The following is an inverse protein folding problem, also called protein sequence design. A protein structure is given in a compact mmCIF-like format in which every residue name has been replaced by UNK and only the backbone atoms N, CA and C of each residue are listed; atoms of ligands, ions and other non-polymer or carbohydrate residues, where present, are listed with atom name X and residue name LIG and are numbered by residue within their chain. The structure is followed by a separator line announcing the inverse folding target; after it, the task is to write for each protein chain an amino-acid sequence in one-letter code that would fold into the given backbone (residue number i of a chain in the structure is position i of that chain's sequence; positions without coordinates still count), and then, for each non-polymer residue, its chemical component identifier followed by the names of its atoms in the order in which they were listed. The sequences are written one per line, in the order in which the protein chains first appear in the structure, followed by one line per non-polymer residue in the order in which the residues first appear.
data_IF_133516373007
#
_entry.id   IF_133516373007
#
_cell.length_a   1.000
_cell.length_b   1.000
_cell.length_c   1.000
_cell.angle_alpha   90.00
_cell.angle_beta   90.00
_cell.angle_gamma   90.00
#
_symmetry.space_group_name_H-M   'P 1'
#
loop_
_entity.id
_entity.type
_entity.pdbx_description
1 polymer ?
#
# COMPACT_ATOMS: atom_id res chain seq x y z
N UNK A 1 34.62 -0.39 -18.71
CA UNK A 1 33.80 -1.52 -18.10
C UNK A 1 34.32 -1.75 -16.89
N UNK A 2 33.18 -1.46 -16.50
CA UNK A 2 32.88 -1.39 -14.99
C UNK A 2 32.98 -2.47 -14.06
N UNK A 3 33.99 -2.83 -13.42
CA UNK A 3 34.66 -4.52 -12.17
C UNK A 3 32.95 -4.89 -12.12
N UNK A 4 33.09 -5.93 -11.94
CA UNK A 4 31.58 -6.85 -11.69
C UNK A 4 32.01 -6.62 -10.18
N UNK A 5 31.21 -6.52 -9.48
CA UNK A 5 31.26 -5.59 -8.26
C UNK A 5 30.22 -7.02 -7.80
N UNK A 6 30.87 -8.33 -7.57
CA UNK A 6 30.63 -9.83 -6.68
C UNK A 6 29.14 -9.36 -5.42
N UNK A 7 27.76 -8.75 -6.45
CA UNK A 7 26.52 -8.53 -5.39
C UNK A 7 26.47 -9.76 -4.14
N UNK A 8 26.99 -9.15 -2.55
CA UNK A 8 26.74 -10.18 -2.00
C UNK A 8 25.35 -9.89 -1.27
N UNK A 9 24.66 -10.91 -0.77
CA UNK A 9 23.57 -10.82 -0.07
C UNK A 9 23.63 -11.40 1.30
N UNK A 10 24.78 -11.60 1.51
CA UNK A 10 25.07 -12.04 2.95
C UNK A 10 25.90 -10.48 3.32
N UNK A 11 26.52 -9.50 3.16
CA UNK A 11 26.79 -8.22 3.59
C UNK A 11 25.70 -7.36 3.39
N UNK A 12 24.88 -7.15 4.77
CA UNK A 12 23.64 -6.87 5.46
C UNK A 12 24.28 -4.96 5.58
N UNK A 13 25.95 -5.29 5.79
CA UNK A 13 26.03 -3.85 6.07
C UNK A 13 25.89 -2.29 5.05
N UNK A 14 25.66 -2.74 3.57
CA UNK A 14 24.88 -1.98 2.57
C UNK A 14 23.27 -1.94 2.93
N UNK A 15 23.10 -3.14 2.90
CA UNK A 15 21.08 -2.54 3.28
C UNK A 15 21.04 -1.65 4.42
N UNK A 16 21.95 -1.68 5.30
CA UNK A 16 21.49 -0.61 6.96
C UNK A 16 22.95 0.79 6.99
N UNK A 17 23.89 0.82 5.87
CA UNK A 17 24.69 2.10 5.66
C UNK A 17 23.70 3.51 5.78
N UNK A 18 22.36 3.70 5.57
CA UNK A 18 21.67 4.47 5.99
C UNK A 18 21.01 4.57 7.81
N UNK A 19 21.47 3.70 8.37
CA UNK A 19 21.66 3.88 10.03
C UNK A 19 22.90 4.22 10.69
N UNK A 20 22.19 4.42 11.71
CA UNK A 20 23.09 3.88 12.97
C UNK A 20 22.60 3.45 14.00
N UNK A 21 23.99 3.00 14.65
CA UNK A 21 23.93 1.77 15.56
C UNK A 21 23.08 1.95 16.58
N UNK A 22 22.43 3.31 17.34
CA UNK A 22 21.15 3.25 18.18
C UNK A 22 19.87 3.15 17.00
N UNK A 23 19.88 3.71 16.24
CA UNK A 23 18.93 3.42 15.58
C UNK A 23 18.53 1.67 15.32
N UNK A 24 19.77 0.99 14.79
CA UNK A 24 19.44 -0.29 14.43
C UNK A 24 19.39 -1.10 16.21
N UNK A 25 19.66 -0.48 17.14
CA UNK A 25 19.77 -1.31 18.41
C UNK A 25 17.84 -1.16 19.12
N UNK A 26 17.67 0.01 18.52
CA UNK A 26 16.31 0.55 18.68
C UNK A 26 14.93 -0.58 17.63
N UNK A 27 15.40 -1.00 16.29
CA UNK A 27 14.87 -1.46 15.58
C UNK A 27 14.52 -3.22 16.35
N UNK A 28 15.98 -3.49 16.44
CA UNK A 28 16.34 -5.04 16.82
C UNK A 28 15.32 -5.37 18.04
N UNK A 29 15.42 -4.19 19.23
CA UNK A 29 14.33 -4.51 20.84
C UNK A 29 13.26 -4.00 20.19
N UNK A 30 12.44 -3.56 19.30
CA UNK A 30 11.05 -3.42 18.46
C UNK A 30 10.80 -5.39 18.24
N UNK A 31 11.30 -5.99 16.90
CA UNK A 31 11.75 -7.07 16.47
C UNK A 31 11.63 -7.96 17.31
N UNK A 32 12.34 -7.82 18.91
CA UNK A 32 12.80 -8.79 19.33
C UNK A 32 11.42 -9.03 19.93
N UNK A 33 10.77 -7.66 20.79
CA UNK A 33 9.30 -7.66 21.26
C UNK A 33 8.15 -8.22 20.26
N UNK A 34 8.03 -7.94 19.40
CA UNK A 34 7.48 -8.73 18.31
C UNK A 34 7.28 -9.85 18.00
N UNK A 35 8.05 -10.78 18.60
CA UNK A 35 8.53 -11.72 18.16
C UNK A 35 8.24 -12.84 19.51
N UNK A 36 7.68 -12.24 20.94
CA UNK A 36 6.99 -12.68 21.70
C UNK A 36 5.39 -12.70 21.52
N UNK A 37 4.72 -13.64 20.71
CA UNK A 37 3.37 -14.00 20.52
C UNK A 37 2.01 -13.50 21.75
N UNK A 38 2.88 -13.85 23.34
CA UNK A 38 2.00 -13.14 24.52
C UNK A 38 2.11 -12.15 24.04
N UNK A 39 3.45 -11.35 24.40
CA UNK A 39 3.50 -10.09 24.44
C UNK A 39 2.51 -9.14 23.46
N UNK A 40 2.40 -9.73 22.83
CA UNK A 40 1.76 -9.15 20.87
C UNK A 40 0.16 -9.19 21.25
N UNK A 41 0.13 -10.43 21.90
CA UNK A 41 -1.65 -10.63 22.18
C UNK A 41 -1.92 -10.04 23.59
N UNK A 42 -1.32 -9.81 24.36
CA UNK A 42 -1.82 -9.01 25.31
C UNK A 42 -1.17 -7.19 24.88
N UNK A 43 -0.49 -6.77 24.63
CA UNK A 43 -0.75 -5.47 23.81
C UNK A 43 -1.59 -5.01 22.82
N UNK A 44 -2.04 -5.93 22.05
CA UNK A 44 -2.90 -5.74 20.86
C UNK A 44 -4.75 -5.78 21.71
N UNK A 45 -5.11 -5.94 22.70
CA UNK A 45 -5.75 -6.65 23.60
C UNK A 45 -6.06 -4.91 24.21
N UNK A 46 -4.47 -4.48 25.13
CA UNK A 46 -4.92 -3.50 25.65
C UNK A 46 -4.86 -1.79 25.18
N UNK A 47 -4.11 -1.83 23.91
CA UNK A 47 -4.41 -1.01 22.67
C UNK A 47 -5.71 -0.34 22.11
N UNK A 48 -6.11 -2.06 21.79
CA UNK A 48 -8.00 -1.70 21.53
C UNK A 48 -8.65 -0.83 22.44
N UNK A 49 -8.56 -1.37 24.05
CA UNK A 49 -9.07 -0.99 24.96
C UNK A 49 -8.94 0.65 25.25
N UNK A 50 -7.69 0.79 25.28
CA UNK A 50 -7.46 2.33 25.17
C UNK A 50 -7.69 2.73 24.13
N UNK A 51 -7.73 2.54 22.74
CA UNK A 51 -8.31 3.68 22.00
C UNK A 51 -9.89 3.58 21.98
N UNK A 52 -10.73 2.19 22.25
CA UNK A 52 -12.20 3.05 22.93
C UNK A 52 -12.31 3.38 23.81
N UNK A 53 -11.33 3.34 24.91
CA UNK A 53 -11.70 4.59 25.70
C UNK A 53 -11.04 5.79 25.34
N UNK A 54 -10.84 6.03 24.53
CA UNK A 54 -10.57 6.97 23.90
C UNK A 54 -9.33 7.87 24.69
N UNK A 55 -7.79 7.01 25.50
CA UNK A 55 -6.93 6.98 25.66
C UNK A 55 -6.02 7.89 25.00
N UNK A 56 -5.05 8.31 25.52
CA UNK A 56 -4.54 9.15 24.46
C UNK A 56 -3.00 8.73 24.44
N UNK A 57 -3.65 7.21 23.79
CA UNK A 57 -2.04 6.31 23.88
C UNK A 57 -1.52 6.08 21.85
N UNK A 58 -1.85 7.44 21.19
CA UNK A 58 -1.40 7.67 20.14
C UNK A 58 -0.34 8.09 19.86
N UNK A 59 -0.08 8.85 20.59
CA UNK A 59 1.78 8.96 20.40
C UNK A 59 2.87 8.02 21.01
N UNK A 60 2.23 7.17 21.48
CA UNK A 60 3.10 6.03 21.67
C UNK A 60 3.16 4.92 20.98
N UNK A 61 2.31 4.88 20.20
CA UNK A 61 1.87 4.00 18.79
C UNK A 61 2.92 4.79 17.84
N UNK A 62 2.73 5.68 17.62
CA UNK A 62 3.16 6.77 16.74
C UNK A 62 4.70 6.53 16.46
N UNK A 63 5.30 6.89 18.11
CA UNK A 63 6.61 6.67 18.13
C UNK A 63 7.49 5.09 18.65
N UNK A 64 6.82 4.41 18.08
CA UNK A 64 7.27 2.68 18.45
C UNK A 64 6.86 2.46 16.95
N UNK A 65 5.39 1.19 17.17
CA UNK A 65 5.29 0.21 15.90
C UNK A 65 5.01 1.42 14.93
N UNK A 66 4.73 2.53 14.44
CA UNK A 66 4.10 3.24 13.35
C UNK A 66 5.17 3.22 12.45
N UNK A 67 6.26 4.27 13.42
CA UNK A 67 7.49 4.51 12.42
C UNK A 67 8.50 3.52 12.17
N UNK A 68 8.19 2.05 12.74
CA UNK A 68 8.87 1.44 12.05
C UNK A 68 8.23 0.57 10.59
N UNK A 69 6.84 0.66 10.60
CA UNK A 69 6.34 -0.09 9.26
C UNK A 69 5.70 0.82 8.68
N UNK A 70 5.22 2.22 8.63
CA UNK A 70 4.74 3.40 7.86
C UNK A 70 5.39 4.36 7.28
N UNK A 71 5.50 4.74 6.52
CA UNK A 71 6.44 6.35 5.90
C UNK A 71 5.53 7.10 5.91
N UNK A 72 4.39 7.66 6.55
CA UNK A 72 4.39 8.73 7.06
C UNK A 72 2.42 8.29 7.38
N UNK A 73 1.73 9.67 7.93
CA UNK A 73 0.10 9.60 8.12
C UNK A 73 0.02 10.21 7.20
N UNK A 74 0.79 11.42 6.46
CA UNK A 74 0.51 12.31 5.18
C UNK A 74 1.44 11.97 4.20
N UNK A 75 1.08 12.79 3.16
CA UNK A 75 1.76 12.70 1.62
C UNK A 75 3.23 13.34 1.97
N UNK A 76 3.11 14.55 3.14
CA UNK A 76 4.23 15.16 3.39
C UNK A 76 5.07 14.20 4.10
N UNK A 77 5.02 13.94 5.21
CA UNK A 77 5.72 13.34 5.86
C UNK A 77 6.09 12.02 5.22
N UNK A 78 5.33 11.26 4.39
CA UNK A 78 6.17 10.09 3.17
C UNK A 78 6.91 10.79 2.74
N UNK A 79 7.24 12.22 2.26
CA UNK A 79 7.88 12.85 1.12
C UNK A 79 9.40 12.97 2.49
N UNK A 80 9.54 13.09 3.48
CA UNK A 80 10.62 12.91 4.15
C UNK A 80 11.37 11.51 4.10
N UNK A 81 10.76 10.69 4.00
CA UNK A 81 10.73 8.82 4.08
C UNK A 81 11.42 9.13 2.87
N UNK A 82 10.66 9.49 1.48
CA UNK A 82 11.10 9.17 0.02
C UNK A 82 12.42 9.81 -0.09
N UNK A 83 12.81 10.89 0.87
CA UNK A 83 14.07 11.81 0.25
C UNK A 83 15.17 11.34 1.00
N UNK A 84 15.17 10.56 2.19
CA UNK A 84 15.86 9.65 2.73
C UNK A 84 16.45 8.88 1.83
N UNK A 85 15.53 7.62 1.40
CA UNK A 85 15.31 6.41 0.92
C UNK A 85 16.25 7.37 -0.61
N UNK A 86 15.92 8.18 -1.36
CA UNK A 86 16.63 8.96 -2.35
C UNK A 86 18.09 9.22 -2.06
N UNK A 87 18.42 9.35 -1.11
CA UNK A 87 19.87 9.22 -0.62
C UNK A 87 20.60 8.30 -0.78
N UNK A 88 20.22 7.12 -0.66
CA UNK A 88 20.68 5.88 -0.77
C UNK A 88 20.51 5.28 -1.78
N UNK A 89 20.09 5.86 -3.06
CA UNK A 89 19.83 5.26 -4.29
C UNK A 89 18.52 4.68 -4.71
N UNK A 90 17.52 4.26 -3.06
CA UNK A 90 16.42 3.48 -2.93
C UNK A 90 15.18 4.44 -3.49
N UNK A 91 14.41 3.35 -4.41
CA UNK A 91 13.29 3.77 -5.15
C UNK A 91 11.43 2.64 -4.19
N UNK A 92 11.00 3.57 -3.87
CA UNK A 92 9.72 3.26 -3.56
C UNK A 92 8.82 2.88 -3.90
N UNK A 93 7.63 2.06 -3.77
CA UNK A 93 6.23 1.69 -4.34
C UNK A 93 5.48 2.55 -2.98
N UNK A 94 4.46 3.12 -3.42
CA UNK A 94 3.60 3.80 -2.36
C UNK A 94 2.42 2.44 -2.29
N UNK A 95 2.25 2.23 -0.74
CA UNK A 95 0.75 1.98 -0.45
C UNK A 95 -0.13 2.45 -0.03
N UNK A 96 -0.75 2.93 -0.33
CA UNK A 96 -2.30 3.07 0.39
C UNK A 96 -2.83 2.07 1.21
N UNK A 97 -2.55 2.16 2.46
CA UNK A 97 -3.21 0.59 3.18
C UNK A 97 -4.08 0.44 3.69
N UNK A 98 -5.28 0.90 2.91
CA UNK A 98 -6.58 0.62 2.93
C UNK A 98 -6.89 -0.29 2.37
N UNK A 99 -7.78 -1.42 3.17
CA UNK A 99 -8.39 -2.50 2.54
C UNK A 99 -9.72 -3.34 3.47
N UNK A 100 -10.65 -3.70 2.84
CA UNK A 100 -12.19 -4.48 3.02
C UNK A 100 -12.94 -3.49 3.82
N UNK A 101 -12.90 -2.38 2.45
CA UNK A 101 -13.94 -0.89 3.02
C UNK A 101 -15.38 -1.95 2.67
N UNK A 102 -16.60 -1.47 3.35
CA UNK A 102 -18.19 -1.92 3.17
C UNK A 102 -18.68 -1.06 2.55
N UNK A 103 -18.99 0.44 2.30
CA UNK A 103 -19.71 1.66 1.88
C UNK A 103 -18.81 2.40 1.02
N UNK A 104 -19.93 2.83 0.46
CA UNK A 104 -19.63 3.76 -1.02
C UNK A 104 -18.79 4.65 -0.33
N UNK A 105 -19.07 5.72 0.50
CA UNK A 105 -18.19 7.14 1.21
C UNK A 105 -16.89 6.53 1.11
N UNK A 106 -16.74 5.09 1.87
CA UNK A 106 -15.07 4.79 1.99
C UNK A 106 -14.54 4.34 0.63
N UNK A 107 -15.18 3.82 -0.04
CA UNK A 107 -14.85 3.31 -1.18
C UNK A 107 -14.26 4.99 -2.67
N UNK A 108 -15.20 5.97 -2.18
CA UNK A 108 -14.68 6.88 -2.81
C UNK A 108 -13.54 7.76 -2.65
N UNK A 109 -13.26 7.49 -0.64
CA UNK A 109 -12.58 8.13 -0.60
C UNK A 109 -11.33 7.17 -0.57
N UNK A 110 -10.40 6.32 -0.51
CA UNK A 110 -9.84 5.27 -0.76
C UNK A 110 -9.48 5.84 -2.09
N UNK A 111 -10.00 6.13 -3.38
CA UNK A 111 -10.38 6.55 -4.93
C UNK A 111 -9.31 7.87 -4.81
N UNK A 112 -9.94 8.80 -4.08
CA UNK A 112 -9.41 10.20 -3.95
C UNK A 112 -8.08 9.73 -3.35
N UNK A 113 -7.59 9.15 -2.13
CA UNK A 113 -6.48 9.55 -1.87
C UNK A 113 -5.50 8.59 -2.77
N UNK A 114 -5.72 7.75 -3.27
CA UNK A 114 -4.94 6.85 -4.30
C UNK A 114 -4.67 8.03 -5.99
N UNK A 115 -5.40 8.63 -6.09
CA UNK A 115 -5.67 9.74 -6.95
C UNK A 115 -4.67 11.03 -6.24
N UNK A 116 -4.41 11.83 -5.29
CA UNK A 116 -3.71 12.33 -4.56
C UNK A 116 -2.09 11.88 -4.31
N UNK A 117 -2.31 10.57 -4.19
CA UNK A 117 -0.87 9.77 -3.96
C UNK A 117 0.16 9.49 -4.97
N UNK A 118 -1.12 9.08 -6.54
CA UNK A 118 -0.52 9.33 -7.80
C UNK A 118 0.29 10.53 -8.07
N UNK A 119 -0.63 11.62 -7.82
CA UNK A 119 0.00 12.64 -8.19
C UNK A 119 1.27 13.06 -7.38
N UNK A 120 0.99 13.07 -6.25
CA UNK A 120 1.90 12.95 -5.32
C UNK A 120 3.30 12.28 -6.16
N UNK A 121 3.20 11.10 -6.40
CA UNK A 121 4.25 9.63 -6.67
C UNK A 121 5.16 10.71 -7.71
N UNK A 122 4.38 11.08 -8.98
CA UNK A 122 4.78 11.43 -10.20
C UNK A 122 5.06 12.95 -9.76
N UNK A 123 5.46 13.59 -8.77
CA UNK A 123 6.31 14.72 -8.26
C UNK A 123 7.60 14.27 -7.46
N UNK A 124 7.84 13.21 -7.61
CA UNK A 124 8.90 12.40 -6.59
C UNK A 124 9.71 11.83 -8.09
N UNK A 125 11.07 12.04 -7.26
CA UNK A 125 12.20 10.93 -8.21
C UNK A 125 12.01 9.55 -7.84
N UNK A 126 12.10 9.30 -6.66
CA UNK A 126 11.79 7.74 -6.58
C UNK A 126 10.78 7.04 -6.01
N UNK A 127 9.32 7.56 -6.41
CA UNK A 127 8.56 6.84 -6.59
C UNK A 127 8.01 6.21 -7.72
N UNK A 128 8.24 5.47 -8.75
CA UNK A 128 8.18 5.27 -9.83
C UNK A 128 6.72 4.57 -9.93
N UNK A 129 6.42 3.95 -8.78
CA UNK A 129 5.33 2.85 -9.06
C UNK A 129 4.00 3.17 -7.36
N UNK A 130 2.57 3.19 -7.37
CA UNK A 130 2.05 2.76 -6.54
C UNK A 130 1.60 1.54 -6.56
N UNK A 131 1.19 1.02 -5.61
CA UNK A 131 0.08 -0.14 -5.47
C UNK A 131 -1.50 0.18 -5.22
N UNK A 132 -2.57 -0.42 -5.36
CA UNK A 132 -4.08 -0.56 -5.48
C UNK A 132 -4.16 -1.73 -4.74
N UNK A 133 -5.06 -1.96 -3.62
CA UNK A 133 -5.81 -3.04 -3.20
C UNK A 133 -6.97 -2.91 -4.05
N UNK A 134 -7.82 -4.15 -4.48
CA UNK A 134 -9.01 -3.84 -5.24
C UNK A 134 -10.17 -4.10 -4.22
N UNK A 135 -9.72 -4.32 -2.69
CA UNK A 135 -10.90 -4.64 -1.85
C UNK A 135 -11.23 -3.32 -1.25
N UNK A 136 -9.99 -2.45 -1.52
CA UNK A 136 -10.20 -0.62 -0.78
C UNK A 136 -11.11 0.21 -1.74
N UNK A 137 -11.88 -0.78 -2.86
CA UNK A 137 -12.12 0.62 -3.65
C UNK A 137 -13.49 0.15 -3.93
N UNK A 138 -14.15 -1.19 -3.30
CA UNK A 138 -15.56 -2.01 -3.58
C UNK A 138 -15.65 -2.96 -3.29
N UNK A 139 -16.77 -3.79 -2.72
CA UNK A 139 -17.37 -4.64 -1.92
C UNK A 139 -16.80 -6.32 -1.79
N UNK A 140 -16.21 -6.84 -1.03
CA UNK A 140 -15.37 -8.00 -1.13
C UNK A 140 -16.50 -9.03 -1.90
N UNK A 141 -17.82 -8.90 -1.33
CA UNK A 141 -19.25 -9.97 -2.08
C UNK A 141 -18.92 -9.57 -3.19
N UNK A 142 -19.11 -8.77 -3.72
CA UNK A 142 -18.83 -8.47 -5.47
C UNK A 142 -18.09 -9.18 -6.02
N UNK A 143 -16.76 -9.07 -5.72
CA UNK A 143 -15.61 -9.52 -6.50
C UNK A 143 -15.61 -11.36 -6.28
N UNK A 144 -16.43 -11.75 -5.23
CA UNK A 144 -16.68 -13.07 -4.95
C UNK A 144 -17.26 -13.37 -6.01
N UNK A 145 -18.83 -12.57 -5.83
CA UNK A 145 -19.75 -13.34 -7.10
C UNK A 145 -18.96 -12.84 -8.93
N UNK A 146 -18.14 -11.93 -8.72
CA UNK A 146 -17.56 -11.72 -10.25
C UNK A 146 -16.59 -12.91 -10.81
N UNK A 147 -15.54 -12.97 -9.68
CA UNK A 147 -14.65 -14.58 -9.60
C UNK A 147 -15.40 -15.79 -9.91
N UNK A 148 -16.53 -16.01 -9.47
CA UNK A 148 -17.24 -17.65 -8.97
C UNK A 148 -18.48 -17.30 -10.80
N UNK A 149 -18.68 -16.00 -11.55
CA UNK A 149 -19.29 -16.09 -12.49
C UNK A 149 -20.94 -15.95 -11.85
N UNK A 150 -21.12 -15.74 -10.60
CA UNK A 150 -22.50 -15.23 -9.90
C UNK A 150 -23.23 -14.77 -11.20
N UNK A 151 -24.63 -14.80 -11.15
CA UNK A 151 -25.74 -13.89 -11.58
C UNK A 151 -25.66 -12.29 -10.66
N UNK A 152 -25.13 -11.29 -11.51
CA UNK A 152 -25.67 -10.36 -10.71
C UNK A 152 -26.54 -9.38 -10.43
N UNK A 153 -27.22 -9.19 -9.39
CA UNK A 153 -28.16 -8.08 -9.27
C UNK A 153 -28.10 -6.20 -9.94
N UNK A 154 -29.35 -5.99 -9.81
CA UNK A 154 -29.31 -4.56 -10.13
C UNK A 154 -28.21 -4.12 -9.83
N UNK A 155 -28.19 -4.34 -8.40
CA UNK A 155 -27.45 -3.24 -7.34
C UNK A 155 -25.89 -3.56 -7.57
N UNK A 156 -25.39 -5.28 -8.37
CA UNK A 156 -24.26 -5.74 -7.98
C UNK A 156 -23.61 -5.27 -9.57
N UNK A 157 -24.97 -4.73 -10.44
CA UNK A 157 -24.30 -4.50 -11.62
C UNK A 157 -23.78 -3.02 -11.37
N UNK A 158 -24.73 -2.02 -10.49
CA UNK A 158 -24.03 -0.65 -10.46
C UNK A 158 -22.52 -0.57 -9.69
N UNK A 159 -22.92 -1.10 -9.00
CA UNK A 159 -21.46 -1.53 -7.89
C UNK A 159 -20.11 -1.77 -9.05
N UNK A 160 -20.39 -2.69 -9.69
CA UNK A 160 -19.50 -3.11 -10.82
C UNK A 160 -18.70 -2.45 -11.64
N UNK A 161 -19.90 -1.19 -12.16
CA UNK A 161 -20.02 -0.39 -12.88
C UNK A 161 -19.15 0.86 -12.40
N UNK A 162 -19.09 1.22 -10.81
CA UNK A 162 -18.19 1.91 -10.28
C UNK A 162 -17.03 1.59 -10.29
N UNK A 163 -16.74 0.59 -9.76
CA UNK A 163 -15.36 -0.44 -9.71
C UNK A 163 -14.60 0.13 -10.84
N UNK A 164 -15.16 -0.13 -12.35
CA UNK A 164 -14.49 0.06 -13.30
C UNK A 164 -14.13 1.76 -13.41
N UNK A 165 -15.31 2.57 -13.31
CA UNK A 165 -15.21 3.63 -13.29
C UNK A 165 -13.45 4.14 -12.32
N UNK A 166 -13.85 3.77 -11.15
CA UNK A 166 -12.76 4.08 -10.09
C UNK A 166 -11.55 4.17 -10.72
N UNK A 167 -11.53 2.42 -11.34
CA UNK A 167 -9.91 1.80 -12.06
C UNK A 167 -9.55 2.68 -12.96
N UNK A 168 -10.57 2.94 -13.81
CA UNK A 168 -10.31 3.91 -15.39
C UNK A 168 -9.65 5.10 -14.32
N UNK A 169 -10.54 5.58 -13.31
CA UNK A 169 -9.93 7.30 -12.92
C UNK A 169 -8.42 6.84 -12.56
N UNK A 170 -8.13 5.84 -11.66
CA UNK A 170 -6.77 5.69 -10.81
C UNK A 170 -6.12 5.57 -12.21
N UNK A 171 -5.85 4.46 -13.02
CA UNK A 171 -5.13 4.01 -14.12
C UNK A 171 -5.00 5.10 -14.98
N UNK A 172 -5.95 5.85 -15.70
CA UNK A 172 -5.71 6.89 -16.10
C UNK A 172 -5.01 8.34 -15.32
N UNK A 173 -4.79 8.77 -14.35
CA UNK A 173 -4.22 9.60 -13.47
C UNK A 173 -2.74 8.78 -13.54
N UNK A 174 -2.91 7.74 -12.98
CA UNK A 174 -1.35 7.08 -13.09
C UNK A 174 -0.30 7.11 -14.83
N UNK A 175 -1.18 6.93 -15.29
CA UNK A 175 -0.53 6.86 -16.88
C UNK A 175 -0.06 8.87 -17.09
N UNK A 176 -1.35 9.25 -16.73
CA UNK A 176 -1.20 10.80 -16.71
C UNK A 176 0.32 11.72 -16.09
N UNK A 177 0.54 10.67 -14.98
CA UNK A 177 1.56 10.86 -13.64
C UNK A 177 2.95 10.71 -14.38
N UNK A 178 2.68 9.74 -15.02
CA UNK A 178 3.69 8.54 -15.85
C UNK A 178 4.17 7.86 -14.74
N UNK A 179 3.47 7.28 -14.04
CA UNK A 179 3.65 6.16 -13.10
C UNK A 179 3.12 5.03 -12.96
N UNK A 180 3.93 3.95 -12.41
CA UNK A 180 3.33 2.66 -12.84
C UNK A 180 2.12 2.23 -12.28
N UNK A 181 1.47 0.90 -11.56
CA UNK A 181 0.36 1.14 -11.37
C UNK A 181 0.70 -0.22 -11.21
N UNK A 182 0.51 -0.80 -9.62
CA UNK A 182 0.50 -2.36 -9.65
C UNK A 182 -0.73 -2.85 -9.17
N UNK A 183 -1.55 -3.45 -9.24
CA UNK A 183 -2.95 -3.69 -8.46
C UNK A 183 -2.49 -5.23 -7.69
N UNK A 184 -2.76 -4.84 -6.58
CA UNK A 184 -2.10 -5.90 -5.64
C UNK A 184 -3.08 -7.89 -6.42
N UNK A 185 -2.75 -8.44 -6.31
CA UNK A 185 -3.27 -9.56 -5.39
C UNK A 185 -3.78 -9.95 -4.16
N UNK A 186 -4.82 -10.58 -4.28
CA UNK A 186 -5.72 -10.59 -3.25
C UNK A 186 -6.01 -12.28 -2.52
N UNK A 187 -7.02 -12.47 -1.87
CA UNK A 187 -7.54 -13.74 -1.55
C UNK A 187 -8.13 -14.11 -2.66
N UNK A 188 -7.75 -15.92 -2.89
CA UNK A 188 -7.55 -16.85 -4.29
C UNK A 188 -9.09 -16.94 -4.71
N UNK A 189 -9.71 -16.72 -4.11
CA UNK A 189 -11.41 -16.96 -4.04
C UNK A 189 -11.71 -15.40 -4.71
N UNK A 190 -11.87 -14.26 -4.85
CA UNK A 190 -11.54 -13.07 -5.55
C UNK A 190 -10.62 -12.55 -6.54
N UNK A 191 -9.78 -13.42 -7.12
CA UNK A 191 -8.42 -13.08 -7.87
C UNK A 191 -9.01 -13.31 -9.31
N UNK A 192 -9.68 -13.73 -9.74
CA UNK A 192 -10.12 -13.67 -11.17
C UNK A 192 -10.93 -12.69 -11.66
N UNK A 193 -11.72 -11.92 -10.69
CA UNK A 193 -12.14 -10.64 -11.01
C UNK A 193 -10.93 -9.66 -11.05
N UNK A 194 -9.99 -9.87 -10.17
CA UNK A 194 -8.66 -8.62 -10.07
C UNK A 194 -8.23 -8.86 -11.57
N UNK A 195 -7.98 -10.02 -11.55
CA UNK A 195 -6.83 -10.69 -13.03
C UNK A 195 -8.04 -10.28 -14.17
N UNK A 196 -9.00 -10.36 -14.46
CA UNK A 196 -9.89 -9.98 -15.64
C UNK A 196 -9.63 -7.95 -15.70
N UNK A 197 -9.99 -7.38 -14.85
CA UNK A 197 -9.97 -5.93 -14.45
C UNK A 197 -8.53 -5.89 -14.99
N UNK A 198 -7.66 -6.20 -14.29
CA UNK A 198 -6.24 -5.77 -14.57
C UNK A 198 -5.48 -6.17 -16.06
N UNK A 199 -6.09 -6.78 -16.52
CA UNK A 199 -5.95 -7.38 -17.64
C UNK A 199 -6.09 -6.20 -18.85
N UNK A 200 -7.71 -6.03 -18.46
CA UNK A 200 -8.79 -4.58 -18.93
C UNK A 200 -7.85 -3.42 -19.09
N UNK A 201 -7.45 -3.34 -17.79
CA UNK A 201 -6.83 -1.88 -17.70
C UNK A 201 -4.60 -1.71 -18.53
N UNK A 202 -4.29 -2.98 -18.45
CA UNK A 202 -3.34 -3.44 -19.23
C UNK A 202 -3.50 -2.79 -20.72
N UNK A 203 -4.35 -3.85 -21.74
CA UNK A 203 -4.88 -3.74 -22.45
C UNK A 203 -4.99 -1.88 -23.23
N UNK A 204 -5.53 -1.41 -21.78
CA UNK A 204 -6.30 -0.21 -22.76
C UNK A 204 -5.47 1.07 -22.48
N UNK A 205 -4.31 0.96 -21.10
CA UNK A 205 -3.60 2.17 -20.90
C UNK A 205 -1.78 1.91 -21.47
N UNK A 206 -1.23 0.29 -21.41
CA UNK A 206 -0.31 0.05 -21.29
C UNK A 206 0.16 -0.04 -23.17
N UNK A 207 0.37 1.22 -24.20
CA UNK A 207 0.03 1.62 -25.52
C UNK A 207 1.61 1.92 -25.62
N UNK A 208 1.71 3.36 -24.77
CA UNK A 208 3.05 3.64 -24.99
C UNK A 208 4.25 4.12 -24.55
N UNK A 209 4.51 2.84 -23.98
CA UNK A 209 5.36 3.12 -23.05
C UNK A 209 5.70 1.29 -22.35
N UNK A 210 6.60 0.50 -22.21
CA UNK A 210 6.61 -0.33 -22.44
C UNK A 210 8.03 -0.58 -21.31
#
# INVERSE_FOLDING_TARGET
MEPNQKISFDDTSIAFSSKNDAALKREYRLFRLMNNGNLVRIGTRLATLALRMHLPVRGLIRKTIYQQFCGGETIRQTGKVLEALHHSGVHAILDYGVEGKENEEDFQRTTDQLIQTIRFAGTQPNAPFISCKVTGITRFDLLEKLSAQQPLSTTDQADRDKLFERMHQIASTAKDAGIGLYIDAEETWIQDAIDQLTFELMRTYNKDRA
#
